data_IF_192400279925
#
_entry.id   IF_192400279925
#
_cell.length_a   1.000
_cell.length_b   1.000
_cell.length_c   1.000
_cell.angle_alpha   90.00
_cell.angle_beta   90.00
_cell.angle_gamma   90.00
#
_symmetry.space_group_name_H-M   'P 1'
#
loop_
_entity.id
_entity.type
_entity.pdbx_description
1 polymer ?
#
# COMPACT_ATOMS: atom_id res chain seq x y z
N UNK A 1 -17.54 -1.47 -15.42
CA UNK A 1 -17.79 -2.11 -13.72
C UNK A 1 -19.62 -2.42 -13.74
N UNK A 2 -20.40 -1.81 -14.05
CA UNK A 2 -21.92 -1.66 -13.80
C UNK A 2 -22.42 -3.23 -14.34
N UNK A 3 -22.03 -3.33 -15.70
CA UNK A 3 -22.92 -4.55 -16.02
C UNK A 3 -21.97 -5.95 -15.47
N UNK A 4 -21.05 -5.72 -14.63
CA UNK A 4 -20.37 -7.09 -13.67
C UNK A 4 -21.25 -7.00 -12.67
N UNK A 5 -22.11 -6.46 -11.97
CA UNK A 5 -22.81 -5.84 -10.81
C UNK A 5 -24.35 -6.51 -11.39
N UNK A 6 -24.99 -6.15 -12.30
CA UNK A 6 -25.78 -6.60 -12.90
C UNK A 6 -26.06 -8.26 -13.06
N UNK A 7 -24.90 -9.10 -13.30
CA UNK A 7 -24.41 -10.24 -13.54
C UNK A 7 -24.46 -11.26 -12.26
N UNK A 8 -23.81 -10.07 -11.32
CA UNK A 8 -23.55 -11.15 -10.16
C UNK A 8 -25.29 -11.08 -9.22
N UNK A 9 -26.47 -10.22 -9.43
CA UNK A 9 -27.84 -10.49 -8.97
C UNK A 9 -28.24 -11.41 -9.44
N UNK A 10 -28.05 -11.51 -10.89
CA UNK A 10 -28.88 -12.44 -11.42
C UNK A 10 -28.37 -14.07 -11.31
N UNK A 11 -26.88 -14.60 -11.00
CA UNK A 11 -26.61 -15.48 -10.31
C UNK A 11 -26.97 -15.83 -9.10
N UNK A 12 -27.21 -14.81 -8.24
CA UNK A 12 -27.56 -14.70 -6.93
C UNK A 12 -29.01 -15.16 -6.92
N UNK A 13 -30.01 -15.02 -8.13
CA UNK A 13 -31.08 -15.57 -8.32
C UNK A 13 -31.86 -16.86 -9.12
N UNK A 14 -30.60 -17.20 -9.60
CA UNK A 14 -30.17 -18.54 -10.25
C UNK A 14 -29.99 -19.59 -9.13
N UNK A 15 -29.48 -19.45 -7.97
CA UNK A 15 -29.43 -20.33 -6.98
C UNK A 15 -27.78 -21.28 -6.96
N UNK A 16 -27.46 -20.41 -7.84
CA UNK A 16 -25.36 -20.65 -8.07
C UNK A 16 -24.50 -20.40 -6.99
N UNK A 17 -24.06 -21.35 -6.46
CA UNK A 17 -23.43 -20.42 -5.29
C UNK A 17 -22.52 -19.57 -5.61
N UNK A 18 -22.41 -18.45 -5.18
CA UNK A 18 -22.02 -17.43 -5.08
C UNK A 18 -20.39 -17.39 -5.05
N UNK A 19 -19.69 -17.82 -4.24
CA UNK A 19 -18.40 -18.56 -4.57
C UNK A 19 -17.99 -18.77 -5.81
N UNK A 20 -19.00 -19.42 -6.76
CA UNK A 20 -18.27 -20.30 -8.09
C UNK A 20 -18.27 -19.08 -8.69
N UNK A 21 -18.99 -17.66 -8.82
CA UNK A 21 -19.13 -16.56 -9.53
C UNK A 21 -18.42 -15.57 -9.11
N UNK A 22 -18.08 -15.46 -8.05
CA UNK A 22 -16.70 -14.35 -7.44
C UNK A 22 -15.30 -14.87 -7.35
N UNK A 23 -15.41 -16.27 -7.78
CA UNK A 23 -14.02 -16.76 -8.35
C UNK A 23 -14.01 -16.41 -9.53
N UNK A 24 -14.77 -16.15 -10.50
CA UNK A 24 -14.08 -15.81 -12.13
C UNK A 24 -14.42 -14.13 -12.27
N UNK A 25 -14.61 -13.19 -10.97
CA UNK A 25 -14.14 -11.94 -10.96
C UNK A 25 -13.01 -11.58 -9.84
N UNK A 26 -11.59 -11.43 -10.17
CA UNK A 26 -10.11 -11.30 -10.20
C UNK A 26 -10.66 -9.71 -9.41
N UNK A 27 -11.59 -9.40 -8.39
CA UNK A 27 -11.37 -8.12 -7.98
C UNK A 27 -11.50 -8.18 -6.43
N UNK A 28 -11.79 -10.06 -5.53
CA UNK A 28 -11.44 -10.41 -4.42
C UNK A 28 -10.16 -10.93 -3.71
N UNK A 29 -9.77 -10.63 -3.19
CA UNK A 29 -8.37 -11.92 -2.47
C UNK A 29 -8.85 -12.96 -2.11
N UNK A 30 -8.17 -14.04 -3.01
CA UNK A 30 -8.22 -15.60 -2.28
C UNK A 30 -8.67 -15.70 -1.15
N UNK A 31 -8.50 -14.93 0.15
CA UNK A 31 -8.97 -15.13 1.66
C UNK A 31 -10.51 -14.49 1.67
N UNK A 32 -10.87 -13.33 0.91
CA UNK A 32 -12.01 -12.88 1.44
C UNK A 32 -13.35 -14.21 0.07
N UNK A 33 -12.70 -14.95 -0.82
CA UNK A 33 -13.18 -15.78 -1.54
C UNK A 33 -13.70 -16.87 -0.11
N UNK A 34 -12.60 -17.30 0.55
CA UNK A 34 -12.65 -18.56 1.61
C UNK A 34 -13.74 -18.15 2.80
N UNK A 35 -13.92 -16.98 3.17
CA UNK A 35 -14.39 -15.99 4.35
C UNK A 35 -16.14 -16.13 3.83
N UNK A 36 -16.68 -15.76 2.47
CA UNK A 36 -17.66 -15.94 1.85
C UNK A 36 -18.05 -17.25 1.81
N UNK A 37 -17.62 -18.25 1.87
CA UNK A 37 -17.94 -19.56 1.06
C UNK A 37 -18.38 -20.19 2.75
N UNK A 38 -17.59 -19.97 3.73
CA UNK A 38 -18.13 -20.33 5.03
C UNK A 38 -19.00 -19.52 5.31
N UNK A 39 -19.63 -17.94 5.10
CA UNK A 39 -20.61 -17.27 5.78
C UNK A 39 -21.74 -17.58 4.99
N UNK A 40 -21.36 -17.93 3.98
CA UNK A 40 -22.81 -18.49 2.84
C UNK A 40 -23.54 -19.72 3.23
N UNK A 41 -22.51 -20.72 3.79
CA UNK A 41 -23.03 -22.24 4.66
C UNK A 41 -23.40 -22.30 5.48
N UNK A 42 -22.99 -20.80 6.82
CA UNK A 42 -23.92 -20.60 7.63
C UNK A 42 -24.83 -19.56 8.07
N UNK A 43 -25.33 -18.95 6.84
CA UNK A 43 -26.18 -17.78 7.47
C UNK A 43 -25.63 -16.67 7.59
N UNK A 44 -24.83 -16.29 8.20
CA UNK A 44 -24.12 -15.44 8.17
C UNK A 44 -23.28 -14.30 7.51
N UNK A 45 -23.95 -13.36 6.51
CA UNK A 45 -23.16 -12.93 5.34
C UNK A 45 -23.30 -11.65 5.51
N UNK A 46 -24.00 -10.82 7.31
CA UNK A 46 -24.10 -9.81 7.93
C UNK A 46 -22.80 -9.85 8.23
N UNK A 47 -22.26 -10.96 9.42
CA UNK A 47 -20.83 -11.00 9.92
C UNK A 47 -19.76 -10.82 8.80
N UNK A 48 -19.84 -11.07 7.85
CA UNK A 48 -18.78 -11.55 6.38
C UNK A 48 -18.43 -10.03 6.58
N UNK A 49 -19.67 -9.21 6.10
CA UNK A 49 -19.17 -7.84 5.61
C UNK A 49 -18.62 -6.94 6.45
N UNK A 50 -18.62 -6.98 7.64
CA UNK A 50 -18.33 -6.46 9.01
C UNK A 50 -16.34 -7.22 9.01
N UNK A 51 -16.08 -8.47 8.73
CA UNK A 51 -15.27 -8.86 8.43
C UNK A 51 -14.46 -8.97 7.42
N UNK A 52 -14.49 -8.56 6.27
CA UNK A 52 -14.17 -8.01 4.97
C UNK A 52 -13.78 -6.71 4.93
N UNK A 53 -14.28 -5.89 5.83
CA UNK A 53 -14.04 -4.23 5.88
C UNK A 53 -12.86 -4.06 7.17
N UNK A 54 -12.97 -4.91 8.14
CA UNK A 54 -11.87 -4.96 8.89
C UNK A 54 -10.37 -5.53 7.88
N UNK A 55 -10.82 -7.06 7.15
CA UNK A 55 -9.68 -7.12 6.52
C UNK A 55 -8.83 -5.78 5.62
N UNK A 56 -9.59 -4.97 4.97
CA UNK A 56 -9.49 -3.89 4.25
C UNK A 56 -8.55 -3.08 5.06
N UNK A 57 -9.54 -2.43 5.62
CA UNK A 57 -9.02 -1.70 6.45
C UNK A 57 -7.12 -1.85 7.40
N UNK A 58 -6.87 -2.83 7.65
CA UNK A 58 -6.43 -3.72 8.61
C UNK A 58 -4.89 -3.42 7.56
N UNK A 59 -5.68 -4.07 6.61
CA UNK A 59 -4.41 -4.12 4.73
C UNK A 59 -4.23 -2.61 4.16
N UNK A 60 -5.06 -1.58 4.43
CA UNK A 60 -4.84 -0.28 4.54
C UNK A 60 -3.60 0.42 5.21
N UNK A 61 -3.84 0.21 6.76
CA UNK A 61 -3.60 0.58 7.35
C UNK A 61 -1.39 -0.20 7.70
N UNK A 62 -1.43 -1.45 7.35
CA UNK A 62 -0.33 -2.37 7.42
C UNK A 62 0.65 -1.59 6.17
N UNK A 63 -0.10 -1.29 5.07
CA UNK A 63 0.48 -0.47 3.73
C UNK A 63 0.71 0.93 3.98
N UNK A 64 -0.20 1.81 4.96
CA UNK A 64 0.71 2.87 5.52
C UNK A 64 1.77 2.85 6.47
N UNK A 65 2.02 2.24 7.55
CA UNK A 65 2.85 2.00 8.20
C UNK A 65 4.17 1.89 7.19
N UNK A 66 4.00 1.23 6.30
CA UNK A 66 4.94 0.92 5.42
C UNK A 66 5.33 1.44 4.47
N UNK A 67 4.57 2.62 3.88
CA UNK A 67 4.82 3.65 3.46
C UNK A 67 5.15 4.94 4.31
N UNK A 68 5.52 4.77 5.44
CA UNK A 68 6.02 5.69 6.52
C UNK A 68 7.23 5.02 6.84
N UNK A 69 7.72 3.91 7.00
CA UNK A 69 8.91 3.08 7.25
C UNK A 69 10.30 3.38 6.04
N UNK A 70 9.27 3.37 4.83
CA UNK A 70 10.03 3.80 3.61
C UNK A 70 10.20 5.42 3.74
N UNK A 71 9.60 6.39 4.14
CA UNK A 71 9.64 7.42 4.40
C UNK A 71 10.96 8.05 4.95
N UNK A 72 11.13 7.55 6.13
CA UNK A 72 12.28 7.77 6.96
C UNK A 72 13.48 7.83 6.43
N UNK A 73 14.45 6.68 5.89
CA UNK A 73 15.37 6.92 4.77
C UNK A 73 15.30 7.03 4.23
N UNK A 74 14.33 8.00 3.48
CA UNK A 74 14.54 8.86 2.00
C UNK A 74 14.27 10.11 2.59
N UNK A 75 13.89 10.84 3.90
CA UNK A 75 14.03 12.07 4.54
C UNK A 75 15.94 11.96 4.96
N UNK A 76 16.33 11.03 5.52
CA UNK A 76 17.52 11.09 6.29
C UNK A 76 18.30 11.25 5.11
N UNK A 77 18.47 10.36 3.70
CA UNK A 77 19.22 10.45 2.62
C UNK A 77 19.14 11.90 1.93
N UNK A 78 17.94 12.87 1.87
CA UNK A 78 18.18 13.98 1.61
C UNK A 78 18.87 14.93 2.51
N UNK A 79 18.23 14.79 3.92
CA UNK A 79 19.69 15.64 4.70
C UNK A 79 20.45 15.66 4.81
N UNK A 80 21.54 14.03 4.53
CA UNK A 80 22.98 14.26 4.17
C UNK A 80 23.30 14.53 3.02
N UNK A 81 22.46 14.58 1.76
CA UNK A 81 22.81 15.18 0.52
C UNK A 81 22.73 16.62 1.06
N UNK A 82 22.14 17.51 1.33
CA UNK A 82 22.04 18.95 1.98
C UNK A 82 23.21 18.93 2.69
N UNK A 83 23.72 18.41 3.90
CA UNK A 83 24.90 18.88 4.61
C UNK A 83 26.27 18.56 3.73
N UNK A 84 25.94 17.25 2.54
CA UNK A 84 27.47 17.35 1.88
C UNK A 84 27.34 18.42 1.18
N UNK A 85 26.38 19.29 0.87
CA UNK A 85 26.54 20.05 -0.60
C UNK A 85 26.71 21.53 0.13
N UNK A 86 25.95 21.89 1.70
CA UNK A 86 26.67 22.98 2.28
C UNK A 86 28.34 22.37 2.86
N UNK A 87 29.03 21.57 3.11
CA UNK A 87 29.90 21.15 3.66
C UNK A 87 30.83 21.73 2.27
N UNK A 88 30.84 21.04 1.08
CA UNK A 88 31.45 21.58 -0.45
C UNK A 88 31.56 22.68 -0.48
N UNK A 89 30.65 23.48 0.04
CA UNK A 89 30.24 24.99 -0.08
C UNK A 89 31.48 25.77 0.42
N UNK A 90 31.92 25.26 1.60
CA UNK A 90 32.78 25.72 2.98
C UNK A 90 34.17 25.62 2.47
N UNK A 91 34.28 24.10 2.25
CA UNK A 91 35.19 23.37 2.20
C UNK A 91 35.96 23.93 0.46
N UNK A 92 35.51 23.99 -0.39
CA UNK A 92 36.29 24.57 -1.71
C UNK A 92 36.78 25.81 -1.40
N UNK A 93 36.13 27.19 -1.34
CA UNK A 93 37.01 27.97 -0.92
C UNK A 93 38.23 28.33 -0.19
N UNK A 94 37.96 26.96 1.18
CA UNK A 94 38.29 27.43 2.11
C UNK A 94 40.20 26.85 1.72
N UNK A 95 40.04 26.04 0.61
CA UNK A 95 41.18 25.04 0.02
C UNK A 95 41.39 26.54 -1.17
N UNK A 96 40.78 26.77 -1.68
CA UNK A 96 41.32 28.22 -2.66
C UNK A 96 42.14 28.83 -1.71
N UNK A 97 41.68 29.42 -0.33
CA UNK A 97 42.37 30.48 0.44
C UNK A 97 43.68 30.18 0.95
N UNK A 98 43.75 28.10 1.48
CA UNK A 98 44.90 27.84 2.20
C UNK A 98 46.08 27.70 0.64
N UNK A 99 45.79 27.70 -0.77
CA UNK A 99 46.27 27.40 -1.46
C UNK A 99 46.99 28.52 -2.21
N UNK A 100 46.63 29.47 -1.86
CA UNK A 100 46.86 31.16 -2.57
C UNK A 100 47.57 31.68 -1.28
N UNK A 101 47.93 31.22 -0.02
CA UNK A 101 48.76 32.02 0.10
C UNK A 101 50.28 32.02 0.08
N UNK A 102 50.89 31.74 -0.83
CA UNK A 102 52.12 31.82 -1.64
C UNK A 102 52.68 32.93 -0.07
N UNK A 103 53.45 32.67 0.38
CA UNK A 103 54.09 33.17 1.38
C UNK A 103 55.38 33.41 0.86
N UNK A 104 55.45 34.50 0.21
CA UNK A 104 57.13 35.13 -0.54
C UNK A 104 57.30 36.52 -0.45
#
# INVERSE_FOLDING_TARGET
>A
LIFQYKKLFSFIDSGLELSQVFKKIDIFDSLVFSMLSVAMKSGRLEVLSEEIAKYYQQKSENLMDRFLVFLEPMMTLFVALLVLFLALGIFLPMWELSSGVNFN
#
